data_IF_223703445243
#
_entry.id   IF_223703445243
#
_cell.length_a   1.000
_cell.length_b   1.000
_cell.length_c   1.000
_cell.angle_alpha   90.00
_cell.angle_beta   90.00
_cell.angle_gamma   90.00
#
_symmetry.space_group_name_H-M   'P 1'
#
loop_
_entity.id
_entity.type
_entity.pdbx_description
1 polymer ?
#
# COMPACT_ATOMS: atom_id res chain seq x y z
N UNK A 1 10.96 -0.32 12.07
CA UNK A 1 10.04 -1.20 12.22
C UNK A 1 9.61 -1.86 10.93
N UNK A 2 8.36 -0.74 9.95
CA UNK A 2 8.48 -0.89 8.73
C UNK A 2 9.40 -1.86 7.85
N UNK A 3 10.65 -1.71 7.76
CA UNK A 3 11.62 -2.29 6.79
C UNK A 3 12.05 -3.89 7.18
N UNK A 4 11.91 -4.07 8.75
CA UNK A 4 11.97 -5.55 9.15
C UNK A 4 10.88 -6.18 8.82
N UNK A 5 9.73 -5.69 8.49
CA UNK A 5 8.28 -6.41 8.29
C UNK A 5 8.30 -6.48 6.73
N UNK A 6 8.86 -5.60 6.33
CA UNK A 6 9.22 -5.92 4.41
C UNK A 6 10.74 -6.97 4.20
N UNK A 7 11.22 -6.82 5.15
CA UNK A 7 12.33 -8.06 4.94
C UNK A 7 12.05 -9.20 5.28
N UNK A 8 10.89 -9.60 5.86
CA UNK A 8 10.24 -10.89 5.95
C UNK A 8 9.01 -10.98 4.91
N UNK A 9 8.48 -9.89 4.69
CA UNK A 9 7.07 -10.23 3.76
C UNK A 9 7.48 -11.00 2.45
N UNK A 10 6.89 -12.10 2.24
CA UNK A 10 6.54 -12.89 1.11
C UNK A 10 5.77 -12.39 0.23
N UNK A 11 5.29 -11.34 0.43
CA UNK A 11 3.48 -10.89 -0.57
C UNK A 11 3.38 -9.65 0.26
N UNK A 12 4.17 -9.07 -0.96
CA UNK A 12 3.77 -7.46 -1.06
C UNK A 12 5.13 -6.79 -0.28
N UNK A 13 4.72 -5.67 0.23
CA UNK A 13 5.14 -4.38 0.76
C UNK A 13 4.23 -4.14 2.04
N UNK A 14 4.60 -4.21 3.29
CA UNK A 14 3.67 -3.27 4.19
C UNK A 14 4.20 -1.81 4.55
N UNK A 15 3.16 -0.98 4.60
CA UNK A 15 2.99 0.50 4.70
C UNK A 15 2.49 0.63 6.27
N UNK A 16 3.43 1.35 7.49
CA UNK A 16 3.25 0.75 8.57
C UNK A 16 2.32 3.05 9.15
N UNK A 17 0.96 3.40 8.52
CA UNK A 17 0.72 4.78 9.05
C UNK A 17 1.33 5.54 9.99
N UNK A 18 2.33 5.12 11.08
CA UNK A 18 3.31 5.88 11.80
C UNK A 18 4.41 6.06 11.31
N UNK A 19 5.05 5.16 10.46
CA UNK A 19 6.11 5.22 9.83
C UNK A 19 6.42 5.89 8.65
N UNK A 20 5.71 6.52 8.16
CA UNK A 20 5.33 7.41 6.57
C UNK A 20 6.45 7.13 5.80
N UNK A 21 7.14 6.43 5.59
CA UNK A 21 8.45 5.72 4.71
C UNK A 21 8.21 5.32 3.80
N UNK A 22 8.94 5.41 2.81
CA UNK A 22 8.02 4.54 1.43
C UNK A 22 9.07 3.36 1.67
N UNK A 23 8.00 2.34 0.65
CA UNK A 23 8.80 0.85 0.45
C UNK A 23 8.85 1.08 -1.01
N UNK A 24 9.79 -0.27 -1.17
CA UNK A 24 9.57 -0.80 -2.71
C UNK A 24 9.16 -1.86 -2.63
N UNK A 25 8.03 -2.15 -4.05
CA UNK A 25 8.01 -3.47 -4.46
C UNK A 25 8.12 -3.84 -5.92
N UNK A 26 8.84 -4.75 -6.02
CA UNK A 26 8.95 -5.39 -7.78
C UNK A 26 7.76 -6.31 -7.49
N UNK A 27 7.20 -5.54 -9.06
CA UNK A 27 6.68 -5.95 -9.73
C UNK A 27 5.85 -6.40 -11.05
N UNK A 28 5.20 -7.12 -11.33
CA UNK A 28 5.01 -7.35 -12.72
C UNK A 28 4.93 -5.84 -13.90
N UNK A 29 4.89 -5.04 -13.15
CA UNK A 29 4.94 -3.93 -14.38
C UNK A 29 6.45 -2.32 -14.20
N UNK A 30 7.12 -3.39 -12.95
CA UNK A 30 8.37 -2.42 -12.56
C UNK A 30 8.14 -2.29 -11.35
N UNK A 31 9.56 -1.24 -10.93
CA UNK A 31 9.77 -1.36 -9.38
C UNK A 31 8.80 -0.12 -9.36
N UNK A 32 8.26 -0.50 -7.76
CA UNK A 32 7.34 0.88 -7.29
C UNK A 32 8.10 1.15 -6.26
N UNK A 33 7.62 2.24 -6.29
CA UNK A 33 7.70 3.11 -4.47
C UNK A 33 6.93 3.37 -3.85
N UNK A 34 5.84 3.35 -2.72
CA UNK A 34 4.76 3.22 -2.28
C UNK A 34 4.61 4.10 -0.56
N UNK A 35 3.86 5.08 -0.89
CA UNK A 35 4.13 5.35 0.87
C UNK A 35 2.51 5.96 1.14
N UNK A 36 2.13 6.36 1.89
CA UNK A 36 0.68 6.45 2.72
C UNK A 36 1.28 8.09 2.96
N UNK A 37 0.05 9.34 2.87
CA UNK A 37 -0.17 10.05 2.81
C UNK A 37 -1.39 11.12 3.66
N UNK A 38 -1.90 11.94 4.28
CA UNK A 38 -3.53 12.29 4.23
C UNK A 38 -3.84 11.48 5.22
N UNK A 39 -2.96 10.66 5.85
CA UNK A 39 -4.44 9.82 7.09
C UNK A 39 -5.29 10.60 7.72
N UNK A 40 -6.56 10.40 8.02
CA UNK A 40 -7.11 11.28 8.36
C UNK A 40 -8.52 9.78 9.10
N UNK A 41 -9.13 10.56 9.86
CA UNK A 41 -10.74 9.77 10.51
C UNK A 41 -12.01 9.88 9.79
N UNK A 42 -12.19 9.20 8.95
CA UNK A 42 -13.64 9.20 8.46
C UNK A 42 -14.55 8.45 9.46
N UNK A 43 -15.71 8.64 8.86
CA UNK A 43 -16.91 8.24 10.12
C UNK A 43 -17.45 6.58 9.84
N UNK A 44 -16.88 6.41 9.17
CA UNK A 44 -17.27 4.45 8.93
C UNK A 44 -15.71 3.74 9.04
N UNK A 45 -14.68 4.71 9.39
CA UNK A 45 -13.19 4.33 9.18
C UNK A 45 -12.09 4.84 9.44
N UNK A 46 -10.87 5.00 8.56
CA UNK A 46 -9.68 5.73 7.82
C UNK A 46 -10.03 5.71 6.59
N UNK A 47 -9.88 7.62 6.12
CA UNK A 47 -9.67 7.75 5.13
C UNK A 47 -7.74 8.03 4.83
N UNK A 48 -6.53 7.44 3.65
CA UNK A 48 -5.98 8.19 3.43
C UNK A 48 -5.50 8.28 1.76
N UNK A 49 -4.44 8.50 1.57
CA UNK A 49 -4.13 8.41 0.03
C UNK A 49 -2.37 7.41 -0.45
N UNK A 50 -2.85 6.68 -0.58
CA UNK A 50 -1.73 6.04 -1.34
C UNK A 50 -1.11 6.47 -2.41
N UNK A 51 0.15 7.00 -2.04
CA UNK A 51 1.01 7.26 -3.52
C UNK A 51 2.09 6.10 -3.78
N UNK A 52 2.24 6.09 -5.35
CA UNK A 52 2.56 5.32 -5.77
C UNK A 52 3.94 6.15 -6.72
N UNK A 53 4.72 5.87 -6.85
CA UNK A 53 5.63 6.40 -8.12
C UNK A 53 6.69 4.85 -8.78
N UNK A 54 6.82 4.97 -9.62
CA UNK A 54 7.44 4.69 -10.71
C UNK A 54 9.13 4.61 -10.39
N UNK A 55 10.16 3.99 -10.21
CA UNK A 55 11.39 3.96 -10.17
C UNK A 55 12.19 4.07 -11.32
N UNK A 56 11.72 3.95 -12.22
CA UNK A 56 12.12 3.85 -13.87
C UNK A 56 11.71 5.20 -14.30
N UNK A 57 12.15 5.82 -15.24
CA UNK A 57 12.17 6.34 -16.03
C UNK A 57 11.04 6.32 -17.26
N UNK A 58 10.36 5.12 -17.49
CA UNK A 58 9.02 4.36 -18.03
C UNK A 58 8.03 4.73 -17.49
N UNK A 59 6.84 5.34 -18.37
CA UNK A 59 5.76 5.67 -17.82
C UNK A 59 5.18 4.16 -16.92
N UNK A 60 4.07 4.05 -16.36
CA UNK A 60 3.77 3.28 -15.42
C UNK A 60 2.06 3.03 -16.30
N UNK A 61 2.03 1.15 -16.95
CA UNK A 61 1.00 1.11 -17.58
C UNK A 61 -0.19 1.43 -16.26
N UNK A 62 -1.64 1.15 -16.70
CA UNK A 62 -2.65 0.81 -16.45
C UNK A 62 -2.40 -0.73 -15.32
N UNK A 63 -2.88 -0.39 -13.95
CA UNK A 63 -2.23 -1.36 -13.31
C UNK A 63 -3.81 -1.83 -12.12
N UNK A 64 -3.87 -2.96 -11.63
CA UNK A 64 -4.69 -3.37 -10.34
C UNK A 64 -3.91 -4.09 -9.25
N UNK A 65 -4.52 -3.83 -8.25
CA UNK A 65 -3.90 -4.39 -6.95
C UNK A 65 -4.44 -4.80 -5.73
N UNK A 66 -3.76 -5.25 -5.06
CA UNK A 66 -4.85 -5.63 -3.62
C UNK A 66 -3.88 -5.01 -2.76
N UNK A 67 -5.10 -4.46 -1.76
CA UNK A 67 -4.68 -3.69 -0.40
C UNK A 67 -5.18 -4.62 0.51
N UNK A 68 -4.56 -4.90 1.62
CA UNK A 68 -5.11 -5.68 2.73
C UNK A 68 -4.55 -4.66 4.00
N UNK A 69 -5.14 -4.74 4.94
CA UNK A 69 -5.44 -3.38 5.94
C UNK A 69 -5.69 -4.06 7.55
N UNK A 70 -5.38 -3.58 8.09
CA UNK A 70 -5.37 -4.58 9.67
C UNK A 70 -4.46 -4.23 11.28
N UNK A 71 -4.70 -5.17 12.00
CA UNK A 71 -3.86 -4.56 13.41
C UNK A 71 -2.96 -5.70 13.09
N UNK A 72 -1.26 -5.39 13.70
CA UNK A 72 -0.13 -6.56 13.79
C UNK A 72 -0.34 -6.68 15.63
N UNK A 73 -0.53 -7.91 15.73
CA UNK A 73 -0.25 -8.67 17.44
C UNK A 73 0.96 -9.33 17.14
N UNK A 74 1.49 -9.16 18.68
CA UNK A 74 2.86 -9.97 19.14
C UNK A 74 4.15 -8.89 18.51
N UNK A 75 5.19 -9.55 17.82
CA UNK A 75 6.55 -8.75 17.81
C UNK A 75 6.84 -8.88 16.08
N UNK A 76 7.87 -8.25 16.04
CA UNK A 76 8.33 -7.85 14.53
C UNK A 76 9.18 -9.37 14.02
N UNK A 77 9.37 -10.03 15.55
CA UNK A 77 9.79 -11.39 15.14
C UNK A 77 9.01 -12.59 15.01
N UNK A 78 7.86 -12.45 15.14
CA UNK A 78 6.47 -13.25 15.45
C UNK A 78 5.49 -12.59 15.51
N UNK A 79 5.17 -12.11 14.29
CA UNK A 79 3.61 -11.33 14.48
C UNK A 79 2.94 -12.10 13.61
N UNK A 80 1.51 -11.45 14.32
CA UNK A 80 -0.02 -12.33 13.71
C UNK A 80 -0.47 -11.01 12.86
N UNK A 81 -0.97 -11.13 11.80
CA UNK A 81 -2.04 -10.16 11.19
C UNK A 81 -3.12 -10.42 11.99
N UNK A 82 -3.79 -9.44 12.08
CA UNK A 82 -5.47 -9.31 13.28
C UNK A 82 -6.41 -8.52 12.46
N UNK A 83 -8.03 -9.05 12.72
CA UNK A 83 -8.51 -7.75 11.95
C UNK A 83 -8.60 -7.85 10.28
N UNK A 84 -7.52 -8.54 9.50
CA UNK A 84 -7.76 -7.84 7.96
C UNK A 84 -8.77 -7.86 7.36
N UNK A 85 -8.69 -6.47 6.55
CA UNK A 85 -9.56 -6.24 5.61
C UNK A 85 -8.79 -6.01 4.29
N UNK A 86 -9.54 -6.75 3.01
CA UNK A 86 -8.92 -6.30 2.19
C UNK A 86 -9.43 -4.91 0.59
N UNK A 87 -9.52 -4.95 -0.13
CA UNK A 87 -9.60 -4.12 -1.07
C UNK A 87 -9.15 -3.85 -2.13
N UNK A 88 -9.67 -4.08 -2.95
CA UNK A 88 -9.19 -3.63 -4.47
C UNK A 88 -8.53 -2.49 -5.12
N UNK A 89 -7.83 -2.18 -5.60
CA UNK A 89 -7.10 -0.72 -6.35
C UNK A 89 -7.03 -0.67 -7.56
N UNK A 90 -7.13 0.26 -8.55
CA UNK A 90 -6.91 0.41 -9.85
C UNK A 90 -5.95 2.12 -9.42
N UNK A 91 -5.14 1.77 -10.52
CA UNK A 91 -4.53 3.03 -11.27
C UNK A 91 -4.75 3.09 -12.43
N UNK A 92 -4.60 4.19 -12.96
CA UNK A 92 -4.60 4.68 -14.24
C UNK A 92 -3.66 4.64 -14.99
N UNK A 93 -3.27 4.67 -16.03
CA UNK A 93 -1.61 4.56 -16.80
C UNK A 93 -1.43 6.37 -16.46
N UNK A 94 -0.21 6.44 -16.37
CA UNK A 94 0.45 7.38 -16.41
C UNK A 94 1.12 7.51 -17.55
N UNK A 95 0.52 8.58 -18.29
CA UNK A 95 1.86 9.28 -19.15
C UNK A 95 2.57 9.81 -18.96
N UNK A 96 2.99 10.61 -17.80
CA UNK A 96 4.49 11.55 -17.03
C UNK A 96 5.44 10.22 -16.69
N UNK A 97 6.96 10.84 -16.93
CA UNK A 97 8.08 9.63 -16.77
C UNK A 97 8.96 11.00 -15.61
N UNK A 98 9.13 10.67 -14.26
CA UNK A 98 8.71 9.50 -13.29
C UNK A 98 6.99 9.37 -13.12
N UNK A 99 6.31 8.61 -13.13
CA UNK A 99 5.18 8.12 -12.91
C UNK A 99 4.97 8.36 -11.31
N UNK A 100 3.87 9.23 -11.38
CA UNK A 100 3.35 9.13 -9.71
C UNK A 100 2.12 9.46 -9.95
N UNK A 101 1.31 8.49 -9.38
CA UNK A 101 -0.15 7.98 -9.24
C UNK A 101 -0.68 8.42 -7.26
N UNK A 102 -1.41 9.29 -7.07
CA UNK A 102 -2.10 9.40 -5.78
C UNK A 102 -3.60 8.52 -5.95
N UNK A 103 -3.83 7.64 -5.46
CA UNK A 103 -4.88 7.22 -4.86
C UNK A 103 -5.41 7.03 -4.17
N UNK A 104 -7.10 7.92 -3.57
CA UNK A 104 -7.74 7.95 -2.80
C UNK A 104 -7.72 6.87 -2.07
N UNK A 105 -7.65 6.13 -1.00
CA UNK A 105 -8.47 5.02 -0.11
C UNK A 105 -8.95 5.28 0.66
N UNK A 106 -10.30 4.42 0.96
CA UNK A 106 -11.16 4.90 2.54
C UNK A 106 -11.07 3.26 2.67
N UNK A 107 -10.49 3.05 4.30
CA UNK A 107 -10.21 1.44 5.04
C UNK A 107 -11.23 1.51 5.67
N UNK A 108 -12.70 0.71 5.88
CA UNK A 108 -13.70 0.89 5.93
C UNK A 108 -13.75 -0.10 7.61
N UNK A 109 -14.58 0.01 8.58
CA UNK A 109 -14.29 -0.21 9.85
C UNK A 109 -12.97 -0.54 10.83
N UNK A 110 -12.27 0.24 10.35
CA UNK A 110 -10.57 0.57 11.14
C UNK A 110 -10.54 1.87 11.30
N UNK A 111 -10.63 2.38 12.38
CA UNK A 111 -10.19 3.97 13.10
C UNK A 111 -8.22 3.93 12.93
N UNK A 112 -8.07 5.19 12.71
CA UNK A 112 -6.32 5.28 12.67
C UNK A 112 -5.89 4.84 13.94
N UNK A 113 -6.39 4.98 15.16
CA UNK A 113 -5.68 4.03 15.62
C UNK A 113 -5.38 2.98 16.17
N UNK A 114 -6.22 2.24 15.19
CA UNK A 114 -6.64 0.42 15.12
C UNK A 114 -5.66 0.22 14.22
N UNK A 115 -5.25 1.33 13.09
CA UNK A 115 -4.59 1.06 11.77
C UNK A 115 -3.34 0.34 12.36
N UNK A 116 -2.52 -0.42 12.11
CA UNK A 116 -1.05 -0.81 12.24
C UNK A 116 -0.77 -1.27 10.54
N UNK A 117 -1.16 -1.51 10.27
CA UNK A 117 -0.42 -1.45 8.64
C UNK A 117 -1.96 -1.85 7.19
N UNK A 118 -0.96 -1.42 6.27
CA UNK A 118 -1.63 -1.56 4.77
C UNK A 118 -0.73 -2.27 4.01
N UNK A 119 -0.80 -3.38 3.13
CA UNK A 119 0.08 -4.38 2.67
C UNK A 119 -0.67 -4.17 1.33
N UNK A 120 0.08 -3.94 0.79
CA UNK A 120 -0.01 -3.88 -1.10
C UNK A 120 0.60 -5.09 -1.59
N UNK A 121 -0.07 -5.61 -2.44
CA UNK A 121 0.84 -7.21 -3.07
C UNK A 121 -0.47 -7.50 -4.19
N UNK A 122 -0.21 -8.04 -5.16
CA UNK A 122 -0.98 -8.98 -6.68
C UNK A 122 -0.88 -7.95 -7.18
N UNK A 123 0.00 -6.77 -7.34
CA UNK A 123 0.08 -5.84 -8.62
C UNK A 123 0.07 -6.62 -10.35
N UNK A 124 -1.16 -6.14 -10.93
CA UNK A 124 -1.72 -6.71 -12.15
C UNK A 124 -1.48 -5.84 -13.35
N UNK A 125 -0.81 -5.93 -14.35
CA UNK A 125 -1.24 -5.35 -15.59
C UNK A 125 -3.04 -4.92 -15.81
N UNK A 126 -3.64 -4.08 -15.70
CA UNK A 126 -4.78 -4.18 -16.61
C UNK A 126 -5.20 -3.98 -17.99
N UNK A 127 -5.30 -5.02 -18.56
CA UNK A 127 -5.44 -5.28 -20.40
C UNK A 127 -6.17 -4.14 -20.75
N UNK A 128 -5.95 -2.94 -21.46
CA UNK A 128 -7.08 -1.91 -21.89
C UNK A 128 -7.38 -2.79 -23.35
#
# INVERSE_FOLDING_TARGET
QQNRLNAKSSSGVYLLPGAKTPARLESQIGTLRMSLVNITPDADGTTLTLRIQGESNDPLPAFSGTVEYGQIQGTIDNFQEINVQNQLINAPASVLAPSDVDIPLQLKGISVEQLDFVRIHDIQPVMQ
#
